data_IF_535068802215
#
_entry.id   IF_535068802215
#
_cell.length_a   1.000
_cell.length_b   1.000
_cell.length_c   1.000
_cell.angle_alpha   90.00
_cell.angle_beta   90.00
_cell.angle_gamma   90.00
#
_symmetry.space_group_name_H-M   'P 1'
#
loop_
_entity.id
_entity.type
_entity.pdbx_description
1 polymer ?
#
# COMPACT_ATOMS: atom_id res chain seq x y z
N UNK A 1 8.26 -12.46 -27.61
CA UNK A 1 7.56 -11.69 -26.30
C UNK A 1 6.37 -12.44 -26.55
N UNK A 2 5.76 -13.18 -25.53
CA UNK A 2 4.53 -14.10 -25.01
C UNK A 2 3.69 -13.12 -24.51
N UNK A 3 2.66 -12.38 -25.51
CA UNK A 3 1.49 -11.85 -25.17
C UNK A 3 0.85 -12.46 -23.62
N UNK A 4 0.92 -11.95 -22.43
CA UNK A 4 -0.17 -12.62 -22.22
C UNK A 4 -1.44 -12.55 -21.93
N UNK A 5 -2.81 -13.63 -21.56
CA UNK A 5 -4.08 -13.24 -21.87
C UNK A 5 -4.27 -12.06 -21.22
N UNK A 6 -5.27 -11.16 -21.70
CA UNK A 6 -5.80 -10.13 -21.59
C UNK A 6 -6.74 -10.57 -19.84
N UNK A 7 -6.50 -10.15 -19.21
CA UNK A 7 -7.75 -10.37 -17.51
C UNK A 7 -8.69 -10.10 -17.78
N UNK A 8 -9.82 -10.84 -17.89
CA UNK A 8 -11.04 -10.63 -18.29
C UNK A 8 -11.67 -9.07 -17.52
N UNK A 9 -12.35 -8.40 -18.61
CA UNK A 9 -13.08 -7.36 -17.98
C UNK A 9 -14.42 -7.99 -17.56
N UNK A 10 -14.78 -7.25 -16.11
CA UNK A 10 -15.58 -7.72 -15.44
C UNK A 10 -16.42 -6.40 -15.18
N UNK A 11 -17.87 -6.23 -14.85
CA UNK A 11 -18.70 -5.20 -14.52
C UNK A 11 -19.33 -5.51 -13.05
N UNK A 12 -18.72 -4.89 -12.31
CA UNK A 12 -19.13 -4.31 -10.80
C UNK A 12 -20.68 -3.77 -11.12
N UNK A 13 -21.70 -4.45 -10.17
CA UNK A 13 -23.15 -4.27 -10.10
C UNK A 13 -22.68 -2.73 -9.14
N UNK A 14 -23.78 -1.63 -9.18
CA UNK A 14 -24.01 -0.63 -8.36
C UNK A 14 -24.94 -0.04 -7.94
N UNK A 15 -25.35 0.88 -6.95
CA UNK A 15 -27.01 1.25 -7.05
C UNK A 15 -27.37 2.30 -8.37
N UNK A 16 -25.87 2.44 -8.59
CA UNK A 16 -26.07 3.71 -10.04
C UNK A 16 -25.56 3.10 -11.05
N UNK A 17 -25.71 2.37 -11.18
CA UNK A 17 -25.28 1.12 -12.41
C UNK A 17 -24.01 0.29 -12.72
N UNK A 18 -23.73 -0.26 -13.42
CA UNK A 18 -22.84 -1.07 -13.42
C UNK A 18 -21.53 -0.28 -13.81
N UNK A 19 -20.12 -0.70 -13.06
CA UNK A 19 -18.88 -0.18 -13.39
C UNK A 19 -18.03 -1.22 -13.98
N UNK A 20 -17.58 -1.26 -15.01
CA UNK A 20 -16.50 -1.61 -16.12
C UNK A 20 -15.11 -1.55 -15.13
N UNK A 21 -14.49 -2.70 -15.19
CA UNK A 21 -13.27 -3.04 -14.86
C UNK A 21 -12.45 -4.23 -15.42
N UNK A 22 -11.17 -4.06 -15.38
CA UNK A 22 -10.34 -5.40 -15.44
C UNK A 22 -9.75 -5.59 -14.34
N UNK A 23 -9.69 -6.35 -13.79
CA UNK A 23 -8.96 -6.99 -12.75
C UNK A 23 -7.97 -8.19 -12.61
N UNK A 24 -6.84 -7.37 -11.77
CA UNK A 24 -5.64 -8.40 -12.16
C UNK A 24 -5.27 -9.10 -11.17
N UNK A 25 -5.58 -10.26 -10.44
CA UNK A 25 -5.34 -10.98 -9.66
C UNK A 25 -4.44 -11.25 -9.09
N UNK A 26 -3.41 -11.17 -7.83
CA UNK A 26 -2.22 -11.57 -7.64
C UNK A 26 -2.68 -12.33 -6.27
N UNK A 27 -2.35 -13.96 -5.64
CA UNK A 27 -2.74 -14.80 -4.96
C UNK A 27 -2.22 -14.95 -3.73
N UNK A 28 -2.58 -14.14 -2.23
CA UNK A 28 -2.37 -14.19 -1.64
C UNK A 28 -1.43 -12.58 -1.07
N UNK A 29 -1.86 -11.38 -2.27
CA UNK A 29 -2.03 -10.48 -2.16
C UNK A 29 -2.41 -9.22 -1.16
N UNK A 30 -1.75 -8.68 0.30
CA UNK A 30 -2.52 -8.17 0.93
C UNK A 30 -2.73 -6.70 0.60
N UNK A 31 -2.24 -6.29 -0.41
CA UNK A 31 -2.17 -5.24 -0.70
C UNK A 31 -2.92 -4.85 -2.73
N UNK A 32 -3.49 -3.87 -2.68
CA UNK A 32 -3.61 -4.13 -4.48
C UNK A 32 -3.65 -2.23 -5.17
N UNK A 33 -3.79 -1.75 -6.14
CA UNK A 33 -3.20 -0.72 -6.75
C UNK A 33 -4.58 -0.91 -7.91
N UNK A 34 -5.41 0.69 -7.78
CA UNK A 34 -6.96 1.25 -8.25
C UNK A 34 -6.27 1.79 -9.25
N UNK A 35 -6.69 1.92 -10.52
CA UNK A 35 -6.25 2.85 -11.81
C UNK A 35 -7.24 3.22 -12.30
N UNK A 36 -7.79 4.62 -12.24
CA UNK A 36 -8.71 5.34 -12.97
C UNK A 36 -8.15 6.30 -14.08
N UNK A 37 -8.73 6.00 -15.11
CA UNK A 37 -8.21 7.36 -16.35
C UNK A 37 -8.74 8.75 -15.70
N UNK A 38 -8.87 9.29 -16.84
CA UNK A 38 -9.48 10.81 -17.61
C UNK A 38 -10.78 11.01 -17.15
N UNK A 39 -11.22 11.89 -18.04
CA UNK A 39 -12.65 12.19 -18.10
C UNK A 39 -13.17 11.41 -19.04
N UNK A 40 -12.50 10.84 -20.31
CA UNK A 40 -12.67 10.33 -21.52
C UNK A 40 -12.97 8.41 -21.18
N UNK A 41 -12.53 8.16 -19.58
CA UNK A 41 -12.77 6.91 -19.58
C UNK A 41 -12.00 6.00 -20.04
N UNK A 42 -11.89 4.73 -19.96
CA UNK A 42 -11.29 3.32 -20.80
C UNK A 42 -10.52 3.20 -19.45
N UNK A 43 -9.98 1.81 -19.39
CA UNK A 43 -9.08 1.32 -18.89
C UNK A 43 -7.55 0.82 -19.08
N UNK A 44 -7.04 1.67 -20.10
CA UNK A 44 -5.60 1.88 -20.49
C UNK A 44 -5.11 2.93 -19.47
N UNK A 45 -5.51 4.21 -19.34
CA UNK A 45 -5.09 5.07 -18.68
C UNK A 45 -3.98 5.90 -19.35
N UNK A 46 -3.37 6.41 -19.10
CA UNK A 46 -2.44 7.86 -19.96
C UNK A 46 -0.81 7.36 -20.51
N UNK A 47 -0.26 8.24 -21.06
CA UNK A 47 0.97 7.49 -21.45
C UNK A 47 1.21 6.27 -22.52
N UNK A 48 0.48 6.49 -23.68
CA UNK A 48 -0.35 5.35 -24.57
C UNK A 48 -0.59 4.20 -23.96
N UNK A 49 -1.46 4.06 -23.26
CA UNK A 49 -1.88 2.60 -22.60
C UNK A 49 -0.69 2.26 -21.42
N UNK A 50 -0.83 3.13 -20.53
CA UNK A 50 0.17 2.44 -19.49
C UNK A 50 -0.27 1.49 -18.72
N UNK A 51 -1.59 1.31 -18.09
CA UNK A 51 -2.14 0.72 -17.11
C UNK A 51 -1.83 -0.93 -17.22
N UNK A 52 -2.29 -1.14 -18.41
CA UNK A 52 -2.18 -2.22 -18.49
C UNK A 52 -0.94 -3.46 -18.34
N UNK A 53 0.11 -2.42 -18.87
CA UNK A 53 1.72 -2.90 -18.10
C UNK A 53 1.78 -2.81 -17.10
N UNK A 54 1.34 -1.84 -16.74
CA UNK A 54 1.47 -1.29 -15.21
C UNK A 54 0.86 -2.55 -13.94
N UNK A 55 -0.10 -2.91 -14.58
CA UNK A 55 -0.82 -4.11 -13.71
C UNK A 55 -0.15 -5.14 -13.72
N UNK A 56 0.65 -5.27 -14.66
CA UNK A 56 1.54 -6.83 -15.00
C UNK A 56 2.76 -6.46 -13.92
N UNK A 57 2.75 -5.65 -14.10
CA UNK A 57 4.44 -5.38 -13.41
C UNK A 57 4.39 -4.91 -11.88
N UNK A 58 3.11 -4.61 -11.64
CA UNK A 58 2.54 -4.97 -10.32
C UNK A 58 2.35 -6.06 -9.44
N UNK A 59 1.38 -6.90 -9.97
CA UNK A 59 1.68 -8.73 -10.46
C UNK A 59 2.77 -9.23 -10.12
N UNK A 60 4.01 -9.13 -10.74
CA UNK A 60 5.60 -9.22 -10.28
C UNK A 60 6.02 -9.14 -9.11
N UNK A 61 5.40 -8.00 -8.64
CA UNK A 61 6.27 -7.28 -6.94
C UNK A 61 4.88 -7.77 -5.81
N UNK A 62 4.12 -8.78 -5.94
CA UNK A 62 3.06 -8.99 -5.42
C UNK A 62 1.76 -8.22 -5.43
N UNK A 63 1.80 -7.55 -6.07
CA UNK A 63 0.53 -6.51 -6.01
C UNK A 63 -0.88 -6.60 -6.54
N UNK A 64 -2.12 -7.01 -6.46
CA UNK A 64 -3.11 -6.64 -6.80
C UNK A 64 -3.41 -5.98 -8.23
N UNK A 65 -3.81 -5.79 -9.06
CA UNK A 65 -4.28 -4.26 -9.61
C UNK A 65 -6.05 -4.13 -10.20
N UNK A 66 -6.67 -3.27 -9.99
CA UNK A 66 -7.99 -2.90 -10.78
C UNK A 66 -7.44 -2.05 -11.51
N UNK A 67 -8.13 -1.85 -12.85
CA UNK A 67 -8.37 -0.87 -13.70
C UNK A 67 -9.67 -0.55 -13.96
N UNK A 68 -10.25 1.11 -13.72
CA UNK A 68 -11.82 0.86 -13.66
C UNK A 68 -11.93 2.08 -14.82
N UNK A 69 -13.46 1.84 -15.75
CA UNK A 69 -13.37 2.83 -16.38
C UNK A 69 -14.36 3.32 -15.84
N UNK A 70 -14.34 4.68 -15.30
CA UNK A 70 -15.95 5.50 -15.18
C UNK A 70 -17.12 5.15 -16.16
N UNK A 71 -17.78 5.20 -15.11
CA UNK A 71 -19.59 5.10 -15.79
C UNK A 71 -19.73 6.28 -17.05
N UNK A 72 -18.95 7.67 -16.20
CA UNK A 72 -19.41 8.77 -17.04
C UNK A 72 -18.13 9.20 -17.76
N UNK A 73 -18.37 9.35 -19.31
CA UNK A 73 -17.73 9.69 -20.13
C UNK A 73 -17.55 11.05 -20.64
N UNK A 74 -18.39 12.15 -20.16
CA UNK A 74 -18.89 13.32 -20.30
C UNK A 74 -18.17 14.53 -19.55
N UNK A 75 -18.14 15.35 -20.33
CA UNK A 75 -17.31 16.96 -19.35
C UNK A 75 -18.18 17.62 -19.58
N UNK A 76 -18.23 18.13 -18.26
CA UNK A 76 -17.54 18.15 -17.55
C UNK A 76 -17.86 17.02 -16.49
N UNK A 77 -16.98 16.25 -15.94
CA UNK A 77 -17.67 15.03 -15.08
C UNK A 77 -17.79 15.27 -13.87
N UNK A 78 -18.86 14.61 -13.53
CA UNK A 78 -18.92 14.86 -11.58
C UNK A 78 -17.90 14.06 -10.67
N UNK A 79 -17.67 14.47 -9.97
CA UNK A 79 -16.78 14.15 -8.90
C UNK A 79 -17.16 13.09 -8.56
N UNK A 80 -18.26 13.44 -7.93
CA UNK A 80 -19.04 12.27 -6.92
C UNK A 80 -19.27 11.16 -7.46
N UNK A 81 -19.51 11.09 -8.52
CA UNK A 81 -20.06 9.98 -9.32
C UNK A 81 -19.01 9.03 -9.43
N UNK A 82 -17.45 9.78 -9.61
CA UNK A 82 -16.21 8.87 -10.05
C UNK A 82 -16.14 8.64 -9.25
N UNK A 83 -15.83 9.38 -7.41
CA UNK A 83 -15.79 8.73 -6.32
C UNK A 83 -16.42 7.22 -6.15
N UNK A 84 -17.93 7.73 -6.19
CA UNK A 84 -18.64 6.55 -6.22
C UNK A 84 -17.83 4.91 -7.12
N UNK A 85 -17.44 5.26 -8.44
CA UNK A 85 -17.25 4.03 -8.71
C UNK A 85 -16.11 3.86 -8.38
N UNK A 86 -15.19 4.72 -8.13
CA UNK A 86 -13.89 3.95 -7.22
C UNK A 86 -14.29 3.20 -5.55
N UNK A 87 -15.27 3.79 -4.80
CA UNK A 87 -15.61 3.09 -4.01
C UNK A 87 -16.02 1.53 -4.01
N UNK A 88 -16.81 1.49 -5.19
CA UNK A 88 -17.29 0.26 -5.40
C UNK A 88 -15.96 -0.62 -5.91
N UNK A 89 -15.05 -0.25 -6.47
CA UNK A 89 -14.08 -1.13 -7.21
C UNK A 89 -13.11 -1.13 -5.79
N UNK A 90 -13.06 -0.42 -4.77
CA UNK A 90 -12.12 -0.21 -3.77
C UNK A 90 -13.20 -1.63 -2.77
N UNK A 91 -14.42 -1.64 -2.46
CA UNK A 91 -15.34 -2.98 -1.98
C UNK A 91 -15.34 -4.41 -2.92
N UNK A 92 -14.77 -4.10 -4.11
CA UNK A 92 -14.65 -5.43 -4.77
C UNK A 92 -12.68 -6.15 -4.24
N UNK A 93 -12.49 -4.90 -4.46
CA UNK A 93 -10.93 -5.82 -3.72
C UNK A 93 -10.79 -5.88 -2.76
N UNK A 94 -12.07 -5.19 -1.45
CA UNK A 94 -12.45 -5.94 -0.32
C UNK A 94 -12.63 -7.54 -0.30
N UNK A 95 -13.96 -7.61 -1.26
CA UNK A 95 -14.27 -8.75 -1.21
C UNK A 95 -13.55 -10.08 -1.67
N UNK A 96 -12.16 -9.50 -2.76
CA UNK A 96 -11.02 -10.28 -3.44
C UNK A 96 -9.96 -10.89 -2.12
N UNK A 97 -10.35 -10.23 -0.49
CA UNK A 97 -8.91 -10.05 0.74
C UNK A 97 -7.97 -9.63 0.28
N UNK A 98 -8.47 -8.21 -0.38
CA UNK A 98 -7.41 -7.08 -0.44
C UNK A 98 -7.46 -6.09 1.04
N UNK A 99 -6.74 -6.03 1.99
CA UNK A 99 -6.71 -5.26 3.03
C UNK A 99 -6.32 -3.42 2.56
N UNK A 100 -5.87 -2.97 1.70
CA UNK A 100 -5.21 -1.94 1.43
C UNK A 100 -5.04 -1.85 -0.02
N UNK A 101 -5.17 -0.70 -0.31
CA UNK A 101 -5.22 0.20 -1.58
C UNK A 101 -4.08 1.01 -2.04
N UNK A 102 -3.44 1.45 -2.73
CA UNK A 102 -3.14 2.32 -3.34
C UNK A 102 -4.12 2.96 -4.75
N UNK A 103 -4.13 4.16 -4.86
CA UNK A 103 -4.69 5.08 -5.50
C UNK A 103 -4.16 5.60 -6.92
N UNK A 104 -4.15 5.65 -7.74
CA UNK A 104 -3.72 6.80 -8.89
C UNK A 104 -4.87 6.90 -10.33
N UNK A 105 -4.74 8.23 -10.37
CA UNK A 105 -5.75 8.90 -11.13
C UNK A 105 -4.94 9.58 -12.08
N UNK A 106 -5.91 9.85 -13.75
CA UNK A 106 -5.35 10.73 -14.41
C UNK A 106 -5.91 11.87 -14.58
N UNK A 107 -5.80 13.21 -14.64
CA UNK A 107 -6.71 14.52 -14.99
C UNK A 107 -7.40 14.78 -14.14
N UNK A 108 -8.56 14.54 -14.91
CA UNK A 108 -10.25 14.38 -13.85
C UNK A 108 -10.18 13.13 -12.86
N UNK A 109 -9.55 11.80 -13.09
CA UNK A 109 -9.65 11.21 -12.12
C UNK A 109 -8.42 10.88 -11.14
N UNK A 110 -7.31 12.31 -11.00
CA UNK A 110 -6.53 12.70 -9.82
C UNK A 110 -7.26 13.04 -8.98
N UNK A 111 -8.65 13.81 -9.04
CA UNK A 111 -9.13 14.88 -8.53
C UNK A 111 -10.49 13.71 -7.59
N UNK A 112 -10.91 12.64 -8.78
CA UNK A 112 -11.41 11.69 -8.15
C UNK A 112 -10.89 10.63 -6.70
N UNK A 113 -9.74 10.32 -7.15
CA UNK A 113 -8.33 9.32 -6.64
C UNK A 113 -8.31 9.91 -5.20
N UNK A 114 -8.22 11.89 -4.70
CA UNK A 114 -7.21 12.31 -3.94
C UNK A 114 -9.06 12.26 -2.85
N UNK A 115 -10.59 12.54 -3.31
CA UNK A 115 -11.79 12.44 -2.95
C UNK A 115 -12.22 11.27 -2.53
N UNK A 116 -11.88 10.35 -3.24
CA UNK A 116 -12.12 8.40 -2.75
C UNK A 116 -11.49 8.37 -1.60
N UNK A 117 -9.92 8.63 -1.11
CA UNK A 117 -9.08 8.34 -0.47
C UNK A 117 -9.82 8.99 0.66
N UNK A 118 -9.87 10.18 0.85
CA UNK A 118 -10.37 11.12 1.86
C UNK A 118 -11.65 10.06 2.75
N UNK A 119 -12.83 9.56 1.96
CA UNK A 119 -13.50 8.77 2.56
C UNK A 119 -13.56 7.24 2.89
N UNK A 120 -11.85 6.96 2.18
CA UNK A 120 -11.85 5.59 2.76
C UNK A 120 -10.38 5.44 3.47
N UNK A 121 -11.23 4.61 4.54
CA UNK A 121 -9.76 4.05 5.15
C UNK A 121 -8.72 3.06 4.79
N UNK A 122 -9.45 2.22 3.69
CA UNK A 122 -8.45 1.57 3.04
C UNK A 122 -7.25 1.70 2.08
N UNK A 123 -7.11 2.96 1.88
CA UNK A 123 -6.84 3.41 0.69
C UNK A 123 -5.18 4.21 1.59
N UNK A 124 -4.13 3.65 1.14
CA UNK A 124 -2.79 3.74 2.11
C UNK A 124 -1.99 4.95 1.41
N UNK A 125 -2.16 5.03 0.22
CA UNK A 125 -1.20 5.49 -0.99
C UNK A 125 -1.96 6.30 -1.94
N UNK A 126 -1.79 7.22 -2.36
CA UNK A 126 -2.41 8.71 -3.63
C UNK A 126 -1.27 8.56 -4.19
N UNK A 127 -1.38 8.37 -5.95
CA UNK A 127 -0.45 9.07 -6.74
C UNK A 127 -1.42 9.60 -7.78
N UNK A 128 -1.14 10.91 -8.51
CA UNK A 128 -1.99 11.48 -9.70
C UNK A 128 -0.88 11.62 -10.60
N UNK A 129 -2.06 11.67 -11.85
CA UNK A 129 -0.81 11.79 -13.25
C UNK A 129 -1.88 13.17 -13.55
N UNK A 130 -1.07 14.17 -14.18
CA UNK A 130 -1.46 15.59 -14.74
C UNK A 130 -2.96 16.08 -14.13
N UNK A 131 -3.03 15.89 -12.57
CA UNK A 131 -4.57 16.29 -12.21
C UNK A 131 -5.05 17.64 -12.19
N UNK A 132 -6.02 17.60 -12.33
CA UNK A 132 -6.85 18.59 -12.29
C UNK A 132 -7.10 19.24 -10.34
N UNK A 133 -6.99 20.62 -10.23
CA UNK A 133 -7.54 21.13 -9.03
C UNK A 133 -9.04 21.05 -8.71
N UNK A 134 -9.89 20.85 -9.57
CA UNK A 134 -11.45 21.06 -9.38
C UNK A 134 -11.90 19.82 -9.37
N UNK A 135 -12.72 19.91 -7.49
CA UNK A 135 -12.94 18.56 -7.46
C UNK A 135 -11.61 17.74 -6.09
N UNK A 136 -10.66 18.71 -6.08
CA UNK A 136 -9.60 18.01 -5.57
C UNK A 136 -9.36 18.90 -4.05
N UNK A 137 -10.27 19.60 -3.38
CA UNK A 137 -9.96 20.95 -2.04
C UNK A 137 -9.73 20.42 -0.84
N UNK A 138 -9.80 18.81 -0.88
CA UNK A 138 -10.03 17.83 0.60
C UNK A 138 -8.44 16.99 0.14
N UNK A 139 -7.77 17.71 -0.73
CA UNK A 139 -6.05 16.85 -0.97
C UNK A 139 -5.70 17.30 0.97
N UNK A 140 -5.69 18.14 1.86
CA UNK A 140 -5.18 18.47 3.03
C UNK A 140 -5.29 17.46 3.74
N UNK A 141 -6.84 16.45 3.60
CA UNK A 141 -7.50 15.79 4.80
C UNK A 141 -6.95 14.34 4.23
N UNK A 142 -5.54 14.69 3.23
CA UNK A 142 -5.19 12.60 3.04
C UNK A 142 -3.81 12.72 4.18
N UNK A 143 -3.33 13.72 4.68
CA UNK A 143 -2.28 13.40 5.79
C UNK A 143 -2.63 12.49 7.33
N UNK A 144 -1.94 11.31 7.39
CA UNK A 144 -0.95 11.03 7.31
C UNK A 144 -0.19 10.34 6.22
N UNK A 145 -1.50 10.15 5.16
CA UNK A 145 -1.17 9.29 4.29
C UNK A 145 -0.28 9.61 2.68
N UNK A 146 0.90 9.10 2.55
CA UNK A 146 1.52 9.45 1.23
C UNK A 146 0.59 9.92 -0.14
N UNK A 147 1.27 11.15 -0.48
CA UNK A 147 0.96 11.63 -1.66
C UNK A 147 1.77 11.74 -2.59
N UNK A 148 1.72 11.10 -4.39
CA UNK A 148 2.60 11.73 -5.18
C UNK A 148 1.73 12.26 -5.85
N UNK A 149 2.32 13.26 -6.52
CA UNK A 149 2.02 14.75 -7.80
C UNK A 149 2.79 14.45 -8.71
N UNK A 150 2.32 13.89 -10.47
CA UNK A 150 3.40 13.85 -11.47
C UNK A 150 2.44 14.75 -13.08
N UNK A 151 3.52 15.24 -12.92
CA UNK A 151 2.79 16.40 -14.01
C UNK A 151 3.78 16.37 -15.12
N UNK A 152 3.22 16.85 -16.23
CA UNK A 152 4.33 17.70 -17.41
C UNK A 152 4.74 18.50 -17.35
N UNK A 153 6.10 19.09 -17.86
CA UNK A 153 5.97 20.97 -17.64
C UNK A 153 5.41 21.08 -19.08
N UNK A 154 5.15 20.68 -20.29
CA UNK A 154 4.75 21.16 -21.41
C UNK A 154 3.11 20.80 -21.55
N UNK A 155 2.45 20.50 -20.44
CA UNK A 155 0.98 20.36 -20.13
C UNK A 155 0.17 22.09 -20.82
N UNK A 156 -0.22 21.78 -22.11
CA UNK A 156 -1.12 22.85 -22.75
C UNK A 156 -2.88 23.05 -22.31
N UNK A 157 -3.12 21.89 -21.47
CA UNK A 157 -4.73 21.49 -20.92
C UNK A 157 -4.70 21.68 -19.49
N UNK A 158 -3.84 21.30 -18.94
CA UNK A 158 -4.08 21.55 -17.38
C UNK A 158 -2.53 22.06 -17.15
N UNK A 159 -2.83 23.06 -16.29
CA UNK A 159 -0.86 23.88 -16.13
C UNK A 159 -0.70 23.31 -15.17
N UNK A 160 0.60 22.65 -14.98
CA UNK A 160 1.38 22.07 -13.42
C UNK A 160 1.27 23.02 -12.18
N UNK A 161 0.99 23.89 -11.90
CA UNK A 161 0.05 25.08 -11.68
C UNK A 161 -0.94 24.27 -10.92
N UNK A 162 -1.81 23.41 -11.39
CA UNK A 162 -2.74 22.73 -10.55
C UNK A 162 -2.08 21.91 -9.51
N UNK A 163 -0.99 21.11 -10.10
CA UNK A 163 -0.32 19.86 -9.21
C UNK A 163 0.66 20.75 -7.80
N UNK A 164 0.97 21.90 -8.50
CA UNK A 164 2.16 22.56 -7.58
C UNK A 164 0.98 23.50 -6.32
N UNK A 165 -0.05 23.58 -6.48
CA UNK A 165 -1.40 24.01 -6.12
C UNK A 165 -1.42 23.06 -4.92
N UNK A 166 -2.10 21.85 -5.07
CA UNK A 166 -2.22 20.44 -4.63
C UNK A 166 -1.35 20.22 -3.47
N UNK A 167 0.21 20.60 -4.06
CA UNK A 167 1.36 19.81 -3.32
C UNK A 167 1.79 21.25 -1.98
N UNK A 168 1.06 22.56 -2.42
CA UNK A 168 1.19 23.48 -0.85
C UNK A 168 0.08 22.95 -0.23
N UNK A 169 -0.83 22.58 -0.46
CA UNK A 169 -2.18 22.02 -0.03
C UNK A 169 -2.24 20.99 0.83
N UNK A 170 -1.54 20.32 0.23
CA UNK A 170 -0.91 18.48 0.89
C UNK A 170 -0.18 18.62 2.57
N UNK A 171 -0.51 17.90 3.28
CA UNK A 171 0.03 17.80 4.34
C UNK A 171 1.20 16.48 3.76
N UNK A 172 2.20 16.27 4.83
CA UNK A 172 3.34 15.41 4.81
C UNK A 172 2.53 13.68 5.28
N UNK A 173 3.29 12.97 4.83
CA UNK A 173 4.61 12.80 3.65
C UNK A 173 4.18 12.98 2.55
N UNK A 174 4.69 13.90 1.31
CA UNK A 174 3.90 13.94 0.04
C UNK A 174 5.47 14.32 -1.37
N UNK A 175 5.10 14.07 -2.25
CA UNK A 175 6.21 14.07 -3.84
C UNK A 175 5.68 14.81 -4.81
N UNK A 176 6.33 15.63 -5.12
CA UNK A 176 6.21 16.40 -6.51
C UNK A 176 7.14 16.16 -7.50
N UNK A 177 6.74 15.67 -8.75
CA UNK A 177 7.21 15.07 -9.82
C UNK A 177 7.37 16.34 -11.21
N UNK A 178 7.73 16.99 -11.42
CA UNK A 178 7.55 17.52 -12.66
C UNK A 178 8.33 17.13 -14.21
N UNK A 179 7.79 16.77 -15.09
CA UNK A 179 8.39 16.35 -16.10
C UNK A 179 8.88 17.06 -17.43
N UNK A 180 9.86 17.21 -17.73
CA UNK A 180 10.02 17.93 -18.47
C UNK A 180 10.27 17.67 -19.99
N UNK A 181 9.19 17.99 -20.67
CA UNK A 181 8.94 17.91 -22.29
C UNK A 181 7.72 17.05 -22.15
N UNK A 182 6.99 16.40 -20.96
CA UNK A 182 5.63 15.52 -20.99
C UNK A 182 4.44 16.97 -21.21
N UNK A 183 3.72 16.13 -21.94
CA UNK A 183 2.16 17.20 -21.91
C UNK A 183 1.23 16.17 -21.32
N UNK A 184 0.04 16.76 -21.49
CA UNK A 184 -1.38 16.60 -20.72
C UNK A 184 -1.23 14.71 -20.51
N UNK A 185 -0.61 13.92 -21.56
CA UNK A 185 -0.89 12.69 -21.59
C UNK A 185 0.24 12.05 -21.19
N UNK A 186 1.07 12.33 -20.79
CA UNK A 186 2.52 12.31 -20.26
C UNK A 186 3.30 11.38 -21.20
N UNK A 187 3.02 10.72 -22.10
CA UNK A 187 3.08 9.84 -23.35
C UNK A 187 4.52 10.08 -23.58
N UNK A 188 5.23 11.28 -23.77
CA UNK A 188 6.30 11.85 -24.22
C UNK A 188 7.50 10.79 -22.92
N UNK A 189 7.12 11.07 -21.67
CA UNK A 189 7.72 10.15 -20.32
C UNK A 189 7.28 8.98 -19.90
N UNK A 190 6.92 8.88 -21.10
CA UNK A 190 5.98 6.80 -20.20
C UNK A 190 6.34 6.40 -19.36
N UNK A 191 8.45 6.30 -19.61
CA UNK A 191 9.20 4.93 -18.70
C UNK A 191 8.90 5.71 -17.62
N UNK A 192 9.34 7.03 -17.58
CA UNK A 192 9.42 7.63 -16.04
C UNK A 192 8.29 7.61 -15.33
N UNK A 193 6.94 7.91 -16.21
CA UNK A 193 5.64 7.64 -15.44
C UNK A 193 5.40 5.87 -14.49
N UNK A 194 6.12 5.16 -15.34
CA UNK A 194 6.10 3.80 -15.20
C UNK A 194 6.38 3.33 -14.08
N UNK A 195 8.01 3.81 -14.12
CA UNK A 195 9.43 3.78 -12.62
C UNK A 195 8.61 4.70 -11.43
N UNK A 196 8.27 5.66 -12.00
CA UNK A 196 7.87 6.65 -10.86
C UNK A 196 6.76 5.78 -9.92
N UNK A 197 5.45 5.28 -10.61
CA UNK A 197 4.38 4.56 -9.89
C UNK A 197 4.86 3.59 -9.51
N UNK A 198 5.77 2.59 -9.97
CA UNK A 198 6.01 1.31 -9.27
C UNK A 198 7.13 1.67 -8.47
N UNK A 199 7.95 2.31 -8.50
CA UNK A 199 8.98 3.10 -7.11
C UNK A 199 7.90 3.48 -5.83
N UNK A 200 6.97 4.47 -6.04
CA UNK A 200 5.91 4.72 -5.49
C UNK A 200 5.13 3.73 -4.65
N UNK A 201 4.56 2.80 -5.39
CA UNK A 201 3.64 1.76 -4.65
C UNK A 201 4.18 0.46 -4.36
N UNK A 202 5.99 0.47 -4.65
CA UNK A 202 6.33 -0.51 -4.03
C UNK A 202 6.72 0.03 -2.54
N UNK A 203 6.78 1.03 -2.47
CA UNK A 203 7.62 1.67 -1.12
C UNK A 203 6.39 2.16 -0.44
N UNK A 204 5.27 2.68 -0.90
CA UNK A 204 4.41 2.54 0.04
C UNK A 204 3.14 1.83 0.35
N UNK A 205 3.42 1.02 -0.60
CA UNK A 205 2.01 -0.65 -0.28
C UNK A 205 2.41 -1.83 0.12
N UNK A 206 3.93 -1.72 0.21
CA UNK A 206 4.98 -2.93 0.93
C UNK A 206 4.44 -3.11 2.42
N UNK A 207 4.27 -4.77 2.33
CA UNK A 207 3.62 -4.82 3.79
C UNK A 207 4.89 -4.18 4.68
N UNK A 208 4.59 -3.87 6.02
CA UNK A 208 4.94 -3.54 6.83
C UNK A 208 6.48 -3.82 7.08
N UNK A 209 7.55 -3.36 6.91
CA UNK A 209 8.92 -3.95 6.76
C UNK A 209 8.95 -4.36 8.50
N UNK A 210 8.54 -5.67 9.00
CA UNK A 210 9.37 -5.69 10.34
C UNK A 210 10.84 -5.72 10.41
N UNK A 211 11.61 -5.97 9.50
CA UNK A 211 13.09 -5.51 9.74
C UNK A 211 13.60 -3.77 10.29
N UNK A 212 14.43 -3.92 11.58
CA UNK A 212 14.64 -3.63 12.34
C UNK A 212 14.84 -3.27 13.90
N UNK A 213 15.08 -2.63 14.83
CA UNK A 213 15.00 -2.79 16.08
C UNK A 213 13.73 -2.75 16.61
N UNK A 214 13.30 -3.75 17.74
CA UNK A 214 12.13 -2.96 18.42
C UNK A 214 12.47 -3.52 20.33
N UNK A 215 11.66 -2.77 20.96
CA UNK A 215 11.74 -2.80 22.29
C UNK A 215 10.25 -3.77 22.75
N UNK A 216 10.82 -5.08 23.12
CA UNK A 216 9.88 -6.23 23.71
C UNK A 216 9.78 -5.96 25.09
N UNK A 217 8.79 -6.27 25.54
CA UNK A 217 8.10 -6.81 26.63
C UNK A 217 7.37 -7.95 26.88
N UNK A 218 7.74 -8.73 27.73
CA UNK A 218 7.15 -10.13 27.63
C UNK A 218 6.75 -10.40 29.26
N UNK A 219 5.40 -10.46 29.52
CA UNK A 219 4.94 -10.86 30.45
C UNK A 219 4.85 -11.86 30.86
N UNK A 220 5.59 -12.94 32.05
CA UNK A 220 4.98 -14.23 32.10
C UNK A 220 4.88 -14.20 33.54
N UNK A 221 4.31 -15.34 33.90
CA UNK A 221 3.77 -15.70 35.60
C UNK A 221 5.21 -15.29 36.44
N UNK A 222 6.52 -15.27 35.64
CA UNK A 222 8.06 -15.81 36.22
C UNK A 222 8.03 -13.88 36.46
N UNK A 223 7.29 -12.94 36.30
CA UNK A 223 7.12 -11.75 36.13
C UNK A 223 7.28 -10.99 34.65
N UNK A 224 7.48 -9.80 34.71
CA UNK A 224 7.36 -8.60 33.21
C UNK A 224 9.14 -8.87 33.33
N UNK A 225 9.12 -8.80 31.90
CA UNK A 225 10.54 -8.26 31.27
C UNK A 225 10.60 -7.73 29.77
N UNK A 226 11.74 -6.80 30.13
CA UNK A 226 12.30 -5.88 29.04
C UNK A 226 13.61 -6.51 28.19
N UNK A 227 13.53 -5.88 26.93
CA UNK A 227 14.56 -6.69 26.04
C UNK A 227 14.51 -6.25 24.71
N UNK A 228 15.15 -6.55 23.93
CA UNK A 228 15.38 -6.36 22.31
C UNK A 228 15.29 -7.15 21.43
N UNK A 229 14.33 -7.07 20.04
CA UNK A 229 13.91 -8.18 19.34
C UNK A 229 14.30 -7.24 18.16
N UNK A 230 15.55 -7.95 17.31
CA UNK A 230 15.89 -7.30 16.00
C UNK A 230 16.25 -8.34 14.91
N UNK A 231 14.90 -7.34 14.05
CA UNK A 231 14.76 -8.38 12.69
C UNK A 231 15.36 -7.82 11.26
N UNK A 232 15.53 -8.98 10.37
CA UNK A 232 16.05 -8.81 9.57
C UNK A 232 15.90 -9.75 8.04
N UNK A 233 15.52 -9.18 6.76
CA UNK A 233 15.02 -10.00 6.17
C UNK A 233 13.68 -9.98 5.80
N UNK A 234 13.18 -10.40 4.35
CA UNK A 234 11.59 -10.36 4.16
C UNK A 234 10.63 -10.91 5.07
N UNK A 235 9.33 -10.58 4.80
CA UNK A 235 8.38 -11.06 5.61
C UNK A 235 7.80 -12.13 5.57
N UNK A 236 8.50 -12.61 4.70
CA UNK A 236 8.22 -14.38 4.18
C UNK A 236 9.54 -15.21 4.67
N UNK A 237 10.83 -15.17 5.08
CA UNK A 237 11.70 -15.26 5.25
C UNK A 237 12.60 -14.77 6.76
N UNK A 238 11.87 -13.98 7.63
CA UNK A 238 12.41 -13.36 8.89
C UNK A 238 13.19 -14.23 9.16
N UNK A 239 14.45 -13.27 10.06
CA UNK A 239 15.53 -13.88 10.82
C UNK A 239 15.87 -12.85 11.56
N UNK A 240 16.66 -13.08 13.03
CA UNK A 240 16.53 -11.83 14.09
C UNK A 240 17.30 -12.42 15.51
N UNK A 241 17.33 -11.68 16.01
CA UNK A 241 17.79 -11.96 17.52
C UNK A 241 17.11 -11.82 18.53
N UNK A 242 16.32 -12.19 19.73
CA UNK A 242 16.03 -11.51 20.57
C UNK A 242 16.39 -12.11 21.54
N UNK A 243 16.34 -10.68 22.63
CA UNK A 243 17.25 -10.23 24.03
C UNK A 243 16.24 -10.28 25.08
N UNK A 244 16.02 -11.25 26.32
CA UNK A 244 15.19 -11.41 27.32
C UNK A 244 15.84 -12.31 28.33
N UNK A 245 15.52 -11.71 29.22
CA UNK A 245 15.92 -12.82 30.58
C UNK A 245 17.31 -12.90 30.39
N UNK A 246 18.06 -11.75 30.43
CA UNK A 246 19.67 -11.67 30.31
C UNK A 246 20.13 -12.81 29.35
N UNK A 247 19.21 -12.89 28.17
CA UNK A 247 20.29 -14.22 27.47
C UNK A 247 19.41 -13.60 25.97
N UNK A 248 20.34 -14.09 25.22
CA UNK A 248 20.30 -13.72 23.73
C UNK A 248 19.92 -14.81 23.06
N UNK A 249 19.03 -15.22 21.80
CA UNK A 249 18.26 -16.14 20.90
C UNK A 249 18.64 -16.08 20.12
N UNK A 250 19.04 -16.93 19.08
CA UNK A 250 18.82 -16.27 17.46
C UNK A 250 16.72 -16.51 17.52
N UNK A 251 16.54 -16.32 16.36
CA UNK A 251 14.69 -16.25 15.77
C UNK A 251 15.51 -16.35 14.23
N UNK A 252 13.77 -17.45 13.79
CA UNK A 252 13.72 -17.38 12.36
C UNK A 252 11.91 -17.31 12.33
N UNK A 253 11.47 -17.27 11.60
CA UNK A 253 9.63 -16.72 11.29
C UNK A 253 9.17 -16.38 9.97
N UNK A 254 7.97 -16.00 9.95
CA UNK A 254 7.65 -15.53 9.02
C UNK A 254 6.42 -14.84 9.23
N UNK A 255 6.15 -13.61 8.42
CA UNK A 255 5.11 -12.54 9.03
C UNK A 255 3.76 -12.95 7.66
N UNK A 256 2.65 -13.45 7.80
CA UNK A 256 1.62 -12.95 6.69
C UNK A 256 0.30 -13.19 6.87
N UNK A 257 -0.26 -12.26 6.12
CA UNK A 257 -1.65 -11.74 6.70
C UNK A 257 -1.89 -11.16 7.95
N UNK A 258 -1.18 -10.14 8.33
CA UNK A 258 -0.74 -9.69 9.85
C UNK A 258 -0.20 -11.11 10.96
N UNK A 259 -0.11 -11.88 10.63
CA UNK A 259 0.06 -12.56 11.58
C UNK A 259 1.63 -12.84 11.55
N UNK A 260 2.41 -12.85 12.45
CA UNK A 260 3.90 -12.99 12.70
C UNK A 260 3.64 -14.28 13.64
N UNK A 261 4.53 -15.20 13.27
CA UNK A 261 5.50 -15.97 14.38
C UNK A 261 7.22 -16.30 14.36
N UNK A 262 7.35 -16.42 15.28
CA UNK A 262 9.23 -16.17 15.38
C UNK A 262 9.07 -17.72 16.40
N UNK A 263 10.41 -18.42 15.84
CA UNK A 263 11.22 -19.22 16.89
C UNK A 263 12.26 -19.43 17.25
N UNK A 264 12.57 -19.85 18.35
CA UNK A 264 13.99 -19.64 18.71
C UNK A 264 14.66 -20.87 20.18
N UNK A 265 15.99 -20.93 20.17
CA UNK A 265 16.15 -21.50 21.28
C UNK A 265 16.48 -20.83 22.35
N UNK A 266 16.87 -20.85 23.43
CA UNK A 266 17.18 -20.46 24.95
C UNK A 266 17.93 -21.16 25.70
N UNK A 267 18.56 -20.82 26.19
CA UNK A 267 19.64 -21.58 27.75
C UNK A 267 18.87 -20.94 28.52
N UNK A 268 17.82 -22.18 29.20
CA UNK A 268 17.97 -22.01 30.62
C UNK A 268 19.12 -22.83 31.63
N UNK A 269 19.57 -21.61 32.90
CA UNK A 269 20.42 -22.52 33.50
C UNK A 269 19.97 -23.33 34.51
N UNK A 270 18.83 -24.22 34.55
CA UNK A 270 18.47 -25.70 35.22
C UNK A 270 17.99 -26.50 34.20
N UNK A 271 17.62 -26.09 32.62
CA UNK A 271 17.05 -26.87 31.56
C UNK A 271 17.43 -27.28 30.70
N UNK A 272 19.08 -26.19 30.10
CA UNK A 272 19.31 -26.34 29.10
C UNK A 272 18.68 -25.89 27.80
N UNK A 273 18.74 -26.23 26.89
CA UNK A 273 18.14 -25.56 25.50
C UNK A 273 16.99 -25.64 25.85
N UNK A 274 15.97 -24.51 25.49
CA UNK A 274 14.29 -25.03 25.92
C UNK A 274 14.38 -23.82 24.49
N UNK A 275 13.56 -24.50 23.40
CA UNK A 275 12.68 -24.04 22.98
C UNK A 275 11.43 -22.98 22.48
N UNK A 276 11.34 -21.77 21.96
CA UNK A 276 10.01 -21.62 22.33
C UNK A 276 9.51 -20.56 21.02
N UNK A 277 8.45 -19.85 21.30
CA UNK A 277 7.84 -19.61 19.94
C UNK A 277 6.95 -17.83 20.38
N UNK A 278 6.72 -17.13 19.29
CA UNK A 278 6.29 -16.22 20.03
C UNK A 278 5.49 -15.89 18.40
N UNK A 279 4.17 -16.00 18.47
CA UNK A 279 2.96 -15.79 18.11
C UNK A 279 2.16 -14.54 18.31
N UNK A 280 1.92 -13.90 16.81
CA UNK A 280 1.63 -12.23 17.19
C UNK A 280 0.88 -11.89 15.97
N UNK A 281 0.29 -10.22 16.25
CA UNK A 281 0.12 -9.68 14.64
C UNK A 281 0.80 -7.95 15.14
N UNK A 282 0.81 -7.54 13.70
CA UNK A 282 0.84 -6.31 14.29
C UNK A 282 -0.15 -5.53 13.68
N UNK A 283 -0.23 -4.26 14.78
CA UNK A 283 -1.59 -3.73 14.90
C UNK A 283 -0.70 -2.08 14.87
N UNK A 284 -0.42 -1.50 13.42
CA UNK A 284 -0.33 -0.06 13.05
C UNK A 284 1.00 -0.40 13.41
N UNK A 285 2.07 0.02 14.34
CA UNK A 285 3.49 0.70 14.43
C UNK A 285 3.38 -0.52 15.79
N UNK A 286 3.12 -1.37 16.31
CA UNK A 286 3.11 -2.19 17.35
C UNK A 286 2.89 -3.93 17.48
N UNK A 287 3.88 -4.76 17.81
CA UNK A 287 3.68 -5.98 17.83
C UNK A 287 3.14 -6.44 18.97
N UNK A 288 2.24 -7.63 18.89
CA UNK A 288 1.68 -7.82 20.38
C UNK A 288 1.32 -9.65 20.00
N UNK A 289 1.53 -10.31 21.09
CA UNK A 289 0.75 -11.38 20.80
C UNK A 289 1.42 -12.25 22.36
N UNK A 290 1.43 -14.25 21.64
CA UNK A 290 1.71 -15.06 22.53
C UNK A 290 2.77 -15.52 23.13
N UNK A 291 3.63 -15.57 23.74
CA UNK A 291 4.94 -16.70 23.94
C UNK A 291 4.39 -17.27 24.53
N UNK A 292 5.05 -19.12 23.74
CA UNK A 292 5.51 -20.25 24.55
C UNK A 292 6.28 -20.53 24.77
N UNK A 293 6.87 -20.99 25.94
CA UNK A 293 8.54 -21.27 26.49
C UNK A 293 8.49 -22.75 26.58
N UNK A 294 7.83 -23.50 26.54
CA UNK A 294 7.67 -24.87 26.13
C UNK A 294 6.91 -25.33 27.44
N UNK A 295 7.52 -26.13 28.59
CA UNK A 295 7.05 -26.42 29.50
C UNK A 295 7.45 -25.35 30.95
N UNK A 296 8.05 -24.24 30.38
CA UNK A 296 8.07 -23.39 31.75
C UNK A 296 6.78 -22.49 31.18
N UNK A 297 5.77 -22.50 29.93
CA UNK A 297 4.16 -21.95 30.71
C UNK A 297 4.37 -21.24 29.10
N UNK A 298 3.17 -20.24 29.53
CA UNK A 298 3.00 -19.08 28.04
C UNK A 298 2.94 -17.61 29.22
N UNK A 299 2.91 -17.21 28.23
CA UNK A 299 2.47 -15.29 28.36
C UNK A 299 2.56 -14.85 27.65
N UNK A 300 2.10 -13.38 27.78
CA UNK A 300 2.07 -11.95 26.63
C UNK A 300 3.36 -11.60 26.15
N UNK A 301 3.26 -10.67 24.71
CA UNK A 301 4.22 -10.05 24.51
C UNK A 301 4.05 -8.76 23.73
N UNK A 302 4.29 -7.64 23.85
CA UNK A 302 4.98 -6.56 22.98
C UNK A 302 5.83 -6.06 22.28
N UNK A 303 6.27 -5.49 21.36
CA UNK A 303 6.88 -4.68 20.98
C UNK A 303 6.86 -3.59 19.97
N UNK A 304 7.36 -2.75 20.71
CA UNK A 304 7.41 -1.40 19.66
C UNK A 304 8.53 -1.08 19.03
N UNK A 305 8.76 -0.06 17.96
CA UNK A 305 10.07 0.71 17.39
C UNK A 305 10.98 0.97 18.15
N UNK A 306 12.01 0.92 18.44
CA UNK A 306 13.28 1.33 19.06
C UNK A 306 13.66 2.21 18.33
N UNK A 307 13.05 3.62 18.44
CA UNK A 307 13.69 4.35 17.45
C UNK A 307 15.09 5.35 17.62
N UNK A 308 15.79 4.96 18.50
CA UNK A 308 16.84 5.83 19.06
C UNK A 308 16.34 6.95 19.88
N UNK A 309 17.08 7.01 20.87
CA UNK A 309 17.21 8.81 21.25
C UNK A 309 18.64 9.04 20.93
#
# INVERSE_FOLDING_TARGET
MVDAPPSPELELPSARGAVRCAYHPCPGAAAAVLMVGGADGGLDGPADALYPELAQDLGALGLAALRVDFRIHRFPGDVEQGVHDVQVGLEFLAAEGVARAGLVGHSFGGAVVIEAAVDSPRVASVATLATQTAGAQRVGALAPRPLLLVHGLNDDRLLPDCSRLLYRQAGEPKRLELLAGARHSLRQRREDVRRLLLDWFTETLAPPSLAGRWRITVRTPMGEQHGTLELAGAPATLRGTVSALGTTAAVSGSFEGGALWLRGTVQAPWRGRQPFTLDGALDGTRLSGTVTLGALGSGLWTAERDEGA
#
